data_IF_360699912179
#
_entry.id   IF_360699912179
#
_cell.length_a   1.000
_cell.length_b   1.000
_cell.length_c   1.000
_cell.angle_alpha   90.00
_cell.angle_beta   90.00
_cell.angle_gamma   90.00
#
_symmetry.space_group_name_H-M   'P 1'
#
loop_
_entity.id
_entity.type
_entity.pdbx_description
1 polymer ?
#
# COMPACT_ATOMS: atom_id res chain seq x y z
N UNK A 1 -4.81 -19.23 -8.93
CA UNK A 1 -4.61 -18.69 -7.54
C UNK A 1 -5.87 -17.99 -7.71
N UNK A 2 -6.68 -17.63 -6.28
CA UNK A 2 -7.88 -16.53 -6.72
C UNK A 2 -6.58 -15.14 -5.90
N UNK A 3 -7.28 -14.23 -6.57
CA UNK A 3 -6.67 -12.67 -6.49
C UNK A 3 -7.22 -12.21 -5.22
N UNK A 4 -6.15 -12.00 -4.37
CA UNK A 4 -6.64 -11.52 -2.46
C UNK A 4 -7.58 -10.26 -3.34
N UNK A 5 -8.44 -10.08 -2.74
CA UNK A 5 -9.46 -8.71 -2.39
C UNK A 5 -8.67 -7.56 -2.49
N UNK A 6 -9.07 -6.65 -3.12
CA UNK A 6 -8.71 -5.14 -2.98
C UNK A 6 -9.02 -4.38 -1.92
N UNK A 7 -8.45 -3.73 -1.65
CA UNK A 7 -8.85 -2.58 0.28
C UNK A 7 -10.23 -1.71 -0.05
N UNK A 8 -10.91 -1.86 -1.66
CA UNK A 8 -11.99 -1.55 -2.04
C UNK A 8 -12.93 -2.29 -1.63
N UNK A 9 -12.48 -3.59 -2.25
CA UNK A 9 -13.56 -4.85 -2.08
C UNK A 9 -13.55 -4.95 -0.49
N UNK A 10 -12.57 -4.75 0.64
CA UNK A 10 -12.51 -5.00 1.60
C UNK A 10 -13.54 -4.12 2.47
N UNK A 11 -13.15 -2.76 1.92
CA UNK A 11 -13.82 -1.59 2.29
C UNK A 11 -15.58 -1.79 2.48
N UNK A 12 -16.49 -2.22 1.13
CA UNK A 12 -17.71 -2.52 0.82
C UNK A 12 -18.18 -3.90 1.65
N UNK A 13 -17.37 -4.50 1.72
CA UNK A 13 -18.11 -5.68 2.59
C UNK A 13 -18.04 -5.38 3.55
N UNK A 14 -17.12 -4.02 4.20
CA UNK A 14 -17.17 -4.00 6.22
C UNK A 14 -18.58 -3.41 6.26
N UNK A 15 -18.98 -2.29 5.36
CA UNK A 15 -20.14 -1.63 5.22
C UNK A 15 -21.52 -2.48 5.07
N UNK A 16 -21.10 -3.27 4.14
CA UNK A 16 -22.35 -4.53 3.76
C UNK A 16 -22.87 -4.95 5.20
N UNK A 17 -21.48 -5.95 6.11
CA UNK A 17 -22.06 -6.19 7.37
C UNK A 17 -22.35 -5.71 8.34
N UNK A 18 -21.60 -4.13 8.30
CA UNK A 18 -22.65 -3.23 9.51
C UNK A 18 -23.53 -3.12 9.29
N UNK A 19 -24.37 -2.82 8.08
CA UNK A 19 -25.74 -2.29 7.80
C UNK A 19 -26.34 -3.42 8.09
N UNK A 20 -25.90 -4.35 7.55
CA UNK A 20 -26.90 -5.99 8.19
C UNK A 20 -27.23 -5.88 9.55
N UNK A 21 -25.99 -5.64 10.14
CA UNK A 21 -26.30 -6.14 11.81
C UNK A 21 -27.37 -4.56 12.35
N UNK A 22 -26.99 -3.74 11.95
CA UNK A 22 -28.12 -2.90 12.22
C UNK A 22 -29.55 -2.81 12.00
N UNK A 23 -29.69 -3.31 10.84
CA UNK A 23 -30.63 -3.63 10.51
C UNK A 23 -31.07 -4.82 11.32
N UNK A 24 -30.93 -5.74 11.50
CA UNK A 24 -31.41 -6.83 12.36
C UNK A 24 -31.21 -6.12 14.31
N UNK A 25 -31.08 -5.11 14.29
CA UNK A 25 -31.23 -4.28 15.89
C UNK A 25 -29.91 -4.53 16.48
N UNK A 26 -28.74 -4.89 16.01
CA UNK A 26 -27.48 -4.51 16.37
C UNK A 26 -27.21 -3.02 16.85
N UNK A 27 -26.59 -2.58 18.13
CA UNK A 27 -25.81 -1.82 18.68
C UNK A 27 -24.60 -1.68 18.49
N UNK A 28 -24.26 -0.13 18.12
CA UNK A 28 -23.11 -0.28 17.87
C UNK A 28 -22.65 0.97 18.98
N UNK A 29 -21.47 0.18 19.88
CA UNK A 29 -21.35 1.26 21.03
C UNK A 29 -19.48 2.25 20.85
N UNK A 30 -20.30 3.73 20.52
CA UNK A 30 -19.16 4.46 20.17
C UNK A 30 -18.52 4.69 21.27
N UNK A 31 -17.15 4.35 21.38
CA UNK A 31 -16.13 4.63 22.26
C UNK A 31 -15.03 5.50 22.24
N UNK A 32 -14.54 6.60 22.61
CA UNK A 32 -14.43 7.44 22.32
C UNK A 32 -12.66 7.35 22.04
N UNK A 33 -12.08 8.02 21.10
CA UNK A 33 -10.17 7.65 20.85
C UNK A 33 -9.52 7.81 21.93
N UNK A 34 -8.43 7.01 22.32
CA UNK A 34 -8.18 7.34 23.70
C UNK A 34 -8.50 6.49 25.13
N UNK A 35 -10.04 6.50 25.19
CA UNK A 35 -10.83 5.88 26.49
C UNK A 35 -10.57 4.62 26.27
N UNK A 36 -10.32 3.92 25.34
CA UNK A 36 -10.08 2.39 24.90
C UNK A 36 -9.00 1.93 25.78
N UNK A 37 -8.17 2.52 26.61
CA UNK A 37 -7.44 2.17 26.99
C UNK A 37 -7.33 1.54 28.28
N UNK A 38 -7.05 0.48 28.88
CA UNK A 38 -7.03 -0.19 30.27
C UNK A 38 -7.20 0.84 31.02
N UNK A 39 -7.93 0.98 32.23
CA UNK A 39 -7.82 1.94 33.18
C UNK A 39 -6.88 1.12 34.10
N UNK A 40 -5.60 2.31 34.34
CA UNK A 40 -4.48 1.50 34.84
C UNK A 40 -4.28 1.77 36.32
N UNK A 41 -5.68 2.52 36.93
CA UNK A 41 -6.50 2.04 38.41
C UNK A 41 -7.07 0.71 38.58
N UNK A 42 -7.48 0.05 37.54
CA UNK A 42 -8.71 -0.95 37.71
C UNK A 42 -7.83 -1.84 37.25
N UNK A 43 -6.58 -2.29 36.36
CA UNK A 43 -5.70 -3.59 35.83
C UNK A 43 -4.62 -2.82 35.30
N UNK A 44 -3.37 -2.89 35.97
CA UNK A 44 -1.79 -2.83 35.11
C UNK A 44 -2.26 -3.45 34.08
N UNK A 45 -2.04 -2.38 32.94
CA UNK A 45 -1.39 -2.90 31.55
C UNK A 45 -0.01 -4.14 31.93
N UNK A 46 0.07 -5.83 31.88
CA UNK A 46 1.25 -6.59 32.57
C UNK A 46 1.14 -6.57 30.44
N UNK A 47 2.43 -5.91 30.65
CA UNK A 47 3.69 -6.22 29.34
C UNK A 47 3.76 -7.43 29.91
N UNK A 48 3.79 -8.20 28.96
CA UNK A 48 4.61 -9.25 29.18
C UNK A 48 6.21 -8.91 28.55
N UNK A 49 6.35 -8.90 30.01
CA UNK A 49 8.19 -8.65 30.25
C UNK A 49 8.25 -9.95 29.38
N UNK A 50 9.41 -9.56 28.83
CA UNK A 50 9.98 -11.54 28.14
C UNK A 50 11.02 -11.71 29.21
N UNK A 51 10.70 -12.24 30.45
CA UNK A 51 11.00 -13.07 31.64
C UNK A 51 11.30 -14.49 31.35
N UNK A 52 11.45 -15.12 30.31
CA UNK A 52 12.06 -16.40 29.82
C UNK A 52 13.22 -16.13 29.35
N UNK A 53 13.84 -17.46 29.86
CA UNK A 53 15.16 -17.66 29.33
C UNK A 53 15.28 -17.44 27.68
N UNK A 54 16.34 -16.58 27.03
CA UNK A 54 16.68 -16.48 25.43
C UNK A 54 16.45 -17.94 24.82
N UNK A 55 15.61 -18.00 23.57
CA UNK A 55 15.32 -18.78 23.32
C UNK A 55 16.36 -19.14 21.97
N UNK A 56 17.01 -20.21 22.01
CA UNK A 56 18.04 -20.50 20.66
C UNK A 56 17.44 -19.79 19.38
N UNK A 57 18.23 -19.44 18.56
CA UNK A 57 17.73 -18.97 17.70
C UNK A 57 18.76 -20.04 16.38
N UNK A 58 18.11 -19.99 15.05
CA UNK A 58 19.00 -20.84 14.44
C UNK A 58 19.52 -19.49 13.36
N UNK A 59 20.97 -19.67 13.66
CA UNK A 59 21.49 -18.56 12.42
C UNK A 59 21.25 -18.64 11.10
N UNK A 60 20.88 -17.92 10.56
CA UNK A 60 20.55 -17.84 9.05
C UNK A 60 21.62 -17.19 7.87
N UNK A 61 22.54 -16.62 8.43
CA UNK A 61 23.32 -15.85 8.05
C UNK A 61 24.09 -16.22 6.19
N UNK A 62 23.53 -17.29 5.85
CA UNK A 62 23.98 -18.03 4.39
C UNK A 62 22.61 -17.31 3.43
N UNK A 63 21.37 -17.20 4.16
CA UNK A 63 20.49 -17.06 3.52
C UNK A 63 20.44 -15.43 2.92
N UNK A 64 21.03 -14.51 4.57
CA UNK A 64 21.09 -13.06 3.91
C UNK A 64 22.33 -12.88 3.18
N UNK A 65 23.41 -13.25 3.51
CA UNK A 65 24.09 -13.24 2.28
C UNK A 65 23.78 -13.43 0.26
N UNK A 66 23.08 -14.74 0.29
CA UNK A 66 22.11 -14.72 -1.04
C UNK A 66 21.53 -13.83 -1.26
N UNK A 67 20.61 -13.60 -0.30
CA UNK A 67 20.08 -12.21 -0.51
C UNK A 67 20.42 -11.09 -0.94
N UNK A 68 21.58 -10.60 -0.37
CA UNK A 68 22.49 -9.20 -0.73
C UNK A 68 23.49 -9.28 -1.88
N UNK A 69 23.48 -10.55 -2.19
CA UNK A 69 24.42 -10.76 -3.22
C UNK A 69 23.19 -10.53 -4.51
N UNK A 70 21.76 -11.21 -4.66
CA UNK A 70 21.00 -11.27 -5.43
C UNK A 70 20.55 -9.67 -5.29
N UNK A 71 20.34 -9.08 -4.34
CA UNK A 71 20.47 -7.23 -4.37
C UNK A 71 20.95 -6.77 -5.06
N UNK A 72 21.91 -7.04 -4.92
CA UNK A 72 23.61 -6.22 -5.52
C UNK A 72 23.63 -6.63 -7.19
N UNK A 73 23.67 -8.08 -7.62
CA UNK A 73 23.42 -8.36 -9.21
C UNK A 73 21.92 -7.23 -9.90
N UNK A 74 21.16 -7.10 -8.55
CA UNK A 74 20.16 -6.13 -9.74
C UNK A 74 20.68 -4.64 -9.58
N UNK A 75 21.60 -3.98 -8.49
CA UNK A 75 21.41 -2.90 -8.44
C UNK A 75 22.38 -2.75 -9.70
N UNK A 76 23.74 -3.75 -9.41
CA UNK A 76 25.22 -3.49 -10.64
C UNK A 76 24.65 -3.46 -12.23
N UNK A 77 23.13 -4.13 -12.60
CA UNK A 77 23.05 -4.49 -13.72
C UNK A 77 22.77 -2.96 -14.52
N UNK A 78 23.67 -2.79 -15.44
CA UNK A 78 23.57 -1.29 -15.70
C UNK A 78 22.03 -1.46 -16.24
N UNK A 79 21.15 -0.19 -16.06
CA UNK A 79 20.25 0.08 -16.91
C UNK A 79 20.08 -0.60 -18.11
N UNK A 80 19.54 -1.36 -18.81
CA UNK A 80 19.65 -2.17 -20.22
C UNK A 80 19.54 -0.07 -20.99
N UNK A 81 20.30 -0.07 -21.75
CA UNK A 81 20.35 1.37 -22.23
C UNK A 81 19.12 0.72 -23.29
N UNK A 82 18.50 1.45 -22.92
CA UNK A 82 16.94 1.10 -24.21
C UNK A 82 17.93 2.02 -25.36
N UNK A 83 18.19 1.43 -26.01
CA UNK A 83 18.84 1.47 -27.34
C UNK A 83 17.49 0.97 -28.29
N UNK A 84 16.63 1.76 -28.28
CA UNK A 84 15.90 1.83 -29.30
C UNK A 84 14.82 3.28 -29.44
N UNK A 85 15.27 3.98 -30.29
CA UNK A 85 14.62 5.31 -31.02
C UNK A 85 13.96 6.12 -29.91
N UNK A 86 14.22 7.21 -29.41
CA UNK A 86 13.63 8.22 -29.52
C UNK A 86 13.21 8.45 -31.33
N UNK A 87 12.08 7.82 -31.63
CA UNK A 87 10.80 8.08 -32.82
C UNK A 87 10.92 9.41 -32.16
N UNK A 88 11.05 10.53 -33.09
CA UNK A 88 10.53 11.62 -33.07
C UNK A 88 8.92 11.74 -32.24
N UNK A 89 8.35 11.63 -31.02
CA UNK A 89 7.24 11.56 -30.77
C UNK A 89 6.27 13.00 -31.23
N UNK A 90 5.51 13.27 -31.93
CA UNK A 90 4.51 13.90 -32.30
C UNK A 90 4.13 14.44 -31.43
N UNK A 91 4.41 15.56 -30.66
CA UNK A 91 4.01 16.23 -29.60
C UNK A 91 2.68 16.60 -29.50
N UNK A 92 1.65 16.34 -28.60
CA UNK A 92 0.60 16.43 -28.65
C UNK A 92 0.14 18.23 -27.93
N UNK A 93 -0.36 18.69 -29.14
CA UNK A 93 -0.88 20.38 -28.76
C UNK A 93 -2.44 20.35 -28.46
N UNK A 94 -2.92 21.44 -27.22
CA UNK A 94 -4.08 21.66 -27.98
C UNK A 94 -4.35 23.01 -27.88
N UNK A 95 -5.14 23.04 -29.48
CA UNK A 95 -5.56 24.03 -29.67
C UNK A 95 -7.10 24.99 -28.89
N UNK A 96 -6.37 25.94 -28.14
CA UNK A 96 -7.74 26.73 -27.40
C UNK A 96 -8.42 27.78 -28.47
N UNK A 97 -9.49 28.12 -28.42
CA UNK A 97 -10.16 29.71 -28.70
C UNK A 97 -10.01 30.62 -27.97
N UNK A 98 -10.59 31.67 -28.68
CA UNK A 98 -10.11 33.27 -27.85
C UNK A 98 -10.98 33.04 -26.28
N UNK A 99 -11.61 32.11 -26.16
CA UNK A 99 -11.64 32.20 -24.44
C UNK A 99 -11.70 31.20 -23.35
N UNK A 100 -10.27 30.56 -24.22
CA UNK A 100 -9.52 29.28 -23.70
C UNK A 100 -10.02 28.20 -23.31
N UNK A 101 -11.50 27.86 -24.39
CA UNK A 101 -11.63 26.86 -23.99
C UNK A 101 -11.08 25.48 -25.34
N UNK A 102 -11.08 24.27 -25.05
CA UNK A 102 -9.94 23.35 -25.63
C UNK A 102 -10.45 22.99 -27.25
N UNK A 103 -10.74 23.02 -28.34
CA UNK A 103 -11.48 23.31 -29.51
C UNK A 103 -10.78 21.89 -30.33
N UNK A 104 -9.29 21.52 -29.93
CA UNK A 104 -8.81 20.54 -31.06
C UNK A 104 -7.61 19.74 -30.17
N UNK A 105 -7.45 18.77 -30.20
CA UNK A 105 -5.81 18.56 -30.42
C UNK A 105 -4.93 17.94 -31.55
N UNK A 106 -3.76 18.56 -32.09
CA UNK A 106 -3.06 18.51 -33.13
C UNK A 106 -1.92 17.20 -32.29
N UNK A 107 -1.34 16.87 -33.54
CA UNK A 107 -0.11 16.14 -33.19
C UNK A 107 1.05 16.54 -34.03
N UNK A 108 2.02 17.86 -33.51
CA UNK A 108 3.05 18.19 -34.75
C UNK A 108 4.21 17.41 -34.36
N UNK A 109 4.83 16.73 -35.66
CA UNK A 109 6.03 16.12 -35.71
C UNK A 109 6.98 17.39 -35.42
N UNK A 110 8.13 17.57 -34.60
CA UNK A 110 9.27 18.40 -34.54
C UNK A 110 10.16 18.28 -35.58
#
# INVERSE_FOLDING_TARGET
MKKPPSKQEIRRRLEAQTNAFLKRGGEILAVPPGVSAVDEAISPIKTPIFTGPPQPRTPVNDIIETLDRRREAKIKRPASRRTSRQKTQRRKQIVYDDFGEPLRIIYRDD
#
